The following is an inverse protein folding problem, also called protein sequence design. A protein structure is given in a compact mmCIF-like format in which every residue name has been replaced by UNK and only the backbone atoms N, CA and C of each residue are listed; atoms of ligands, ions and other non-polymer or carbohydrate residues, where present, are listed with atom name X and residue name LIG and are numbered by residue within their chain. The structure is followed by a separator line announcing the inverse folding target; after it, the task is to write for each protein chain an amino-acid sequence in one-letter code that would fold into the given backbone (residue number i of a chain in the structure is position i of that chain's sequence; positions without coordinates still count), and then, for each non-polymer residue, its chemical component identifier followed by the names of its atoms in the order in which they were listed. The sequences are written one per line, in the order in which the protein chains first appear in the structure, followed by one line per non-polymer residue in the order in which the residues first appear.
data_IF_301081201414
#
_entry.id   IF_301081201414
#
_cell.length_a   1.000
_cell.length_b   1.000
_cell.length_c   1.000
_cell.angle_alpha   90.00
_cell.angle_beta   90.00
_cell.angle_gamma   90.00
#
_symmetry.space_group_name_H-M   'P 1'
#
loop_
_entity.id
_entity.type
_entity.pdbx_description
1 polymer ?
#
# COMPACT_ATOMS: atom_id res chain seq x y z
N UNK A 1 -58.16 33.70 57.17
CA UNK A 1 -57.48 34.54 55.61
C UNK A 1 -57.11 33.43 55.20
N UNK A 2 -57.18 32.51 54.55
CA UNK A 2 -56.42 31.50 54.05
C UNK A 2 -55.73 32.01 52.75
N UNK A 3 -54.16 32.28 52.11
CA UNK A 3 -53.69 32.52 51.16
C UNK A 3 -53.55 31.18 50.31
N UNK A 4 -54.25 30.63 49.24
CA UNK A 4 -53.88 29.48 48.10
C UNK A 4 -52.76 29.96 47.14
N UNK A 5 -51.62 29.03 47.86
CA UNK A 5 -50.74 29.13 46.78
C UNK A 5 -50.85 28.42 45.55
N UNK A 6 -50.56 29.16 44.21
CA UNK A 6 -51.06 29.00 42.53
C UNK A 6 -49.59 27.98 42.39
N UNK A 7 -49.53 26.85 41.79
CA UNK A 7 -48.61 26.03 41.44
C UNK A 7 -48.77 26.45 39.80
N UNK A 8 -47.12 26.97 39.59
CA UNK A 8 -47.21 26.70 37.90
C UNK A 8 -46.41 25.92 37.82
N UNK A 9 -47.39 25.40 36.61
CA UNK A 9 -46.61 24.18 35.87
C UNK A 9 -45.57 24.34 35.15
N UNK A 10 -44.62 23.14 35.40
CA UNK A 10 -43.19 23.19 34.78
C UNK A 10 -43.58 22.28 33.41
N UNK A 11 -43.06 23.56 32.53
CA UNK A 11 -42.88 23.06 31.68
C UNK A 11 -42.01 22.18 31.15
N UNK A 12 -41.76 20.63 31.23
CA UNK A 12 -40.87 19.88 30.68
C UNK A 12 -40.09 20.45 29.38
N UNK A 13 -38.92 20.70 29.62
CA UNK A 13 -38.08 20.57 28.36
C UNK A 13 -37.68 19.52 27.39
N UNK A 14 -38.44 19.28 26.23
CA UNK A 14 -38.47 18.52 25.47
C UNK A 14 -36.81 18.70 24.65
N UNK A 15 -35.81 17.52 25.50
CA UNK A 15 -34.75 17.49 25.18
C UNK A 15 -34.66 17.48 23.78
N UNK A 16 -34.12 18.03 22.66
CA UNK A 16 -33.79 17.58 21.53
C UNK A 16 -32.98 17.08 21.58
N UNK A 17 -33.13 15.44 20.72
CA UNK A 17 -32.01 14.52 20.69
C UNK A 17 -31.59 14.88 19.08
N UNK A 18 -30.47 15.77 18.89
CA UNK A 18 -30.02 15.62 17.88
C UNK A 18 -29.13 14.03 17.46
N UNK A 19 -29.85 13.31 16.42
CA UNK A 19 -29.37 12.24 15.45
C UNK A 19 -28.46 11.98 15.41
N UNK A 20 -27.11 12.46 16.40
CA UNK A 20 -25.81 11.88 16.45
C UNK A 20 -26.14 10.30 15.84
N UNK A 21 -26.42 9.54 15.25
CA UNK A 21 -26.23 8.09 15.32
C UNK A 21 -25.02 7.91 15.72
N UNK A 22 -24.66 7.43 17.07
CA UNK A 22 -23.49 6.81 17.33
C UNK A 22 -23.08 6.04 16.08
N UNK A 23 -21.38 5.94 15.45
CA UNK A 23 -21.08 5.30 14.72
C UNK A 23 -21.47 3.57 14.82
N UNK A 24 -22.30 2.88 14.53
CA UNK A 24 -22.30 1.85 14.81
C UNK A 24 -20.99 1.00 14.09
N UNK A 25 -20.16 0.81 15.12
CA UNK A 25 -19.46 -0.26 15.02
C UNK A 25 -19.65 -1.72 14.22
N UNK A 26 -19.98 -1.39 12.41
CA UNK A 26 -19.79 -2.48 12.13
C UNK A 26 -18.36 -3.28 12.04
N UNK A 27 -18.28 -4.51 12.97
CA UNK A 27 -17.24 -5.89 11.95
C UNK A 27 -17.25 -5.32 11.19
N UNK A 28 -15.90 -5.50 10.36
CA UNK A 28 -15.74 -5.74 8.97
C UNK A 28 -16.33 -7.18 8.97
N UNK A 29 -16.87 -6.99 7.41
CA UNK A 29 -17.84 -8.41 6.67
C UNK A 29 -16.89 -9.35 6.12
N UNK A 30 -16.63 -10.96 6.38
CA UNK A 30 -15.56 -11.18 5.93
C UNK A 30 -16.19 -12.12 4.21
N UNK A 31 -15.31 -12.07 3.51
CA UNK A 31 -15.39 -12.26 2.06
C UNK A 31 -14.12 -13.65 2.20
N UNK A 32 -15.33 -14.93 2.24
CA UNK A 32 -13.91 -16.01 1.45
C UNK A 32 -13.92 -15.75 -0.51
N UNK A 33 -12.84 -15.82 -0.71
CA UNK A 33 -12.68 -16.47 -2.34
C UNK A 33 -12.12 -17.53 -2.62
N UNK A 34 -12.68 -18.83 -2.23
CA UNK A 34 -12.32 -20.32 -2.17
C UNK A 34 -12.92 -20.12 -3.94
N UNK A 35 -13.59 -20.05 -4.88
CA UNK A 35 -14.31 -20.37 -5.55
C UNK A 35 -14.75 -18.80 -7.15
N UNK A 36 -15.17 -19.09 -8.43
CA UNK A 36 -14.89 -17.81 -9.12
C UNK A 36 -16.30 -16.62 -8.60
N UNK A 37 -17.38 -17.04 -8.18
CA UNK A 37 -18.52 -16.47 -7.69
C UNK A 37 -17.88 -16.02 -6.39
N UNK A 38 -17.61 -16.66 -5.42
CA UNK A 38 -16.81 -15.49 -4.24
C UNK A 38 -15.87 -14.51 -4.64
N UNK A 39 -14.83 -14.54 -5.37
CA UNK A 39 -13.92 -13.53 -5.79
C UNK A 39 -14.71 -12.53 -6.56
N UNK A 40 -15.94 -12.86 -7.60
CA UNK A 40 -16.61 -11.70 -8.32
C UNK A 40 -17.42 -11.02 -7.40
N UNK A 41 -18.07 -11.78 -6.41
CA UNK A 41 -18.42 -10.91 -5.02
C UNK A 41 -17.46 -10.42 -4.31
N UNK A 42 -16.56 -10.68 -3.94
CA UNK A 42 -15.85 -10.18 -2.97
C UNK A 42 -14.75 -8.57 -3.52
N UNK A 43 -14.64 -8.57 -5.15
CA UNK A 43 -14.21 -7.73 -5.98
C UNK A 43 -14.92 -6.86 -5.99
N UNK A 44 -16.41 -7.18 -6.01
CA UNK A 44 -17.71 -6.20 -5.89
C UNK A 44 -18.02 -5.43 -5.00
N UNK A 45 -17.70 -6.03 -3.94
CA UNK A 45 -17.38 -5.46 -2.74
C UNK A 45 -16.46 -4.46 -2.20
N UNK A 46 -15.66 -5.03 -2.95
CA UNK A 46 -14.27 -4.74 -2.80
C UNK A 46 -14.46 -3.08 -3.44
N UNK A 47 -14.87 -2.86 -3.82
CA UNK A 47 -14.74 -1.51 -5.31
C UNK A 47 -15.76 -0.72 -4.54
N UNK A 48 -17.17 -1.24 -4.13
CA UNK A 48 -17.74 -0.53 -3.70
C UNK A 48 -17.32 -0.01 -2.56
N UNK A 49 -16.65 -0.22 -1.54
CA UNK A 49 -15.72 -0.11 -0.54
C UNK A 49 -14.95 1.01 -0.54
N UNK A 50 -14.25 0.80 -1.68
CA UNK A 50 -12.96 1.65 -2.14
C UNK A 50 -13.83 2.99 -2.84
N UNK A 51 -14.69 3.00 -3.49
CA UNK A 51 -15.65 4.00 -3.82
C UNK A 51 -16.02 4.78 -2.70
N UNK A 52 -16.49 4.35 -1.82
CA UNK A 52 -16.94 5.14 -0.93
C UNK A 52 -16.14 5.73 -0.11
N UNK A 53 -14.29 5.53 -0.47
CA UNK A 53 -13.74 6.04 0.59
C UNK A 53 -13.09 5.02 1.76
N UNK A 54 -13.53 3.91 1.79
CA UNK A 54 -13.63 3.13 2.68
C UNK A 54 -12.23 2.49 2.67
N UNK A 55 -11.57 1.84 4.01
CA UNK A 55 -10.43 0.83 4.26
C UNK A 55 -10.80 -0.56 4.03
N UNK A 56 -10.32 -1.43 3.33
CA UNK A 56 -10.69 -2.90 3.12
C UNK A 56 -9.52 -3.50 3.68
N UNK A 57 -9.46 -5.17 3.70
CA UNK A 57 -8.27 -5.70 4.39
C UNK A 57 -8.06 -6.79 2.98
N UNK A 58 -6.92 -6.96 2.08
CA UNK A 58 -6.86 -7.89 1.03
C UNK A 58 -5.66 -8.73 1.25
N UNK A 59 -5.89 -9.86 0.76
CA UNK A 59 -4.51 -10.66 0.99
C UNK A 59 -3.54 -10.36 -0.48
N UNK A 60 -1.83 -10.53 -0.18
CA UNK A 60 -1.11 -10.53 -0.97
C UNK A 60 -0.39 -11.64 -0.93
N UNK A 61 0.75 -11.84 -1.50
CA UNK A 61 2.23 -12.38 -1.90
C UNK A 61 2.93 -12.84 -0.76
N UNK A 62 2.99 -11.78 0.34
CA UNK A 62 3.75 -11.59 1.39
C UNK A 62 2.67 -11.93 2.49
N UNK A 63 2.24 -10.45 3.21
CA UNK A 63 0.92 -10.55 4.62
C UNK A 63 -0.12 -10.06 3.88
N UNK A 64 -0.97 -10.05 4.62
CA UNK A 64 -2.21 -9.59 4.83
C UNK A 64 -1.95 -7.98 4.47
N UNK A 65 -2.89 -7.09 3.46
CA UNK A 65 -2.40 -5.52 3.21
C UNK A 65 -3.76 -4.86 3.43
N UNK A 66 -3.86 -3.87 4.40
CA UNK A 66 -5.11 -2.93 4.41
C UNK A 66 -4.98 -1.52 3.23
N UNK A 67 -6.36 -1.87 2.55
CA UNK A 67 -5.50 -1.00 1.43
C UNK A 67 -7.09 0.17 1.07
N UNK A 68 -6.39 0.98 0.22
CA UNK A 68 -7.69 2.43 0.15
C UNK A 68 -6.96 2.47 -1.49
N UNK A 69 -8.03 3.54 -1.75
CA UNK A 69 -7.80 3.93 -3.44
C UNK A 69 -6.86 4.80 -3.35
N UNK A 70 -5.68 4.54 -3.62
CA UNK A 70 -4.45 5.91 -3.93
C UNK A 70 -4.68 7.17 -4.26
N UNK A 71 -6.01 7.59 -5.05
CA UNK A 71 -6.20 8.65 -5.31
C UNK A 71 -7.57 9.39 -4.33
N UNK A 72 -7.58 8.69 -3.27
CA UNK A 72 -9.09 8.82 -2.48
C UNK A 72 -8.07 9.49 -0.92
N UNK A 73 -7.68 11.07 -1.03
CA UNK A 73 -6.83 11.70 -0.02
C UNK A 73 -8.23 11.14 1.72
N UNK A 74 -9.58 10.57 1.85
CA UNK A 74 -10.19 10.47 2.79
C UNK A 74 -9.55 9.06 2.82
N UNK A 75 -9.66 8.21 2.15
CA UNK A 75 -9.61 6.28 2.39
C UNK A 75 -7.84 6.42 2.97
N UNK A 76 -6.77 7.37 2.22
CA UNK A 76 -5.79 7.21 2.39
C UNK A 76 -5.35 8.00 3.84
N UNK A 77 -6.20 8.89 4.53
CA UNK A 77 -6.26 9.68 6.02
C UNK A 77 -6.69 8.48 6.64
N UNK A 78 -7.11 7.86 6.50
CA UNK A 78 -8.53 6.88 7.03
C UNK A 78 -7.80 5.67 7.49
N UNK A 79 -6.91 4.84 6.08
CA UNK A 79 -5.65 4.24 6.50
C UNK A 79 -4.89 4.22 7.14
N UNK A 80 -4.22 5.90 7.37
CA UNK A 80 -3.26 6.15 8.48
C UNK A 80 -3.91 6.08 9.61
N UNK A 81 -4.94 6.34 9.68
CA UNK A 81 -5.70 6.78 11.13
C UNK A 81 -6.31 5.00 11.84
N UNK A 82 -6.51 3.91 10.80
CA UNK A 82 -6.73 2.85 11.19
C UNK A 82 -5.64 2.03 11.93
N UNK A 83 -4.13 2.91 11.17
CA UNK A 83 -3.32 1.83 11.67
C UNK A 83 -2.46 2.13 13.15
N UNK A 84 -3.46 3.74 13.25
CA UNK A 84 -2.00 4.36 14.19
C UNK A 84 -1.35 5.31 13.57
N UNK A 85 -0.87 5.44 12.55
CA UNK A 85 0.17 5.63 11.69
C UNK A 85 0.23 7.25 11.09
N UNK A 86 1.81 8.24 11.26
CA UNK A 86 1.51 9.04 11.14
C UNK A 86 1.46 9.44 9.62
N UNK A 87 1.53 10.91 9.00
CA UNK A 87 1.73 11.38 7.79
C UNK A 87 3.15 10.85 7.26
N UNK A 88 4.30 11.14 8.12
CA UNK A 88 5.63 11.12 7.70
C UNK A 88 5.83 9.36 7.32
N UNK A 89 5.36 8.62 7.60
CA UNK A 89 5.26 7.03 7.05
C UNK A 89 3.95 6.77 6.24
N UNK A 90 4.05 7.28 4.85
CA UNK A 90 3.39 6.81 3.36
C UNK A 90 3.25 5.67 3.51
N UNK A 91 1.95 5.04 2.81
CA UNK A 91 1.91 3.75 2.40
C UNK A 91 2.67 3.61 0.84
N UNK A 92 3.01 2.45 0.63
CA UNK A 92 3.12 2.04 -0.93
C UNK A 92 2.28 2.05 -1.57
N UNK A 93 2.07 2.32 -2.83
CA UNK A 93 1.10 2.29 -3.97
C UNK A 93 1.31 0.85 -4.72
N UNK A 94 0.02 -0.10 -4.75
CA UNK A 94 0.44 -1.32 -5.96
C UNK A 94 -0.38 -0.71 -7.33
N UNK A 95 0.47 -1.28 -8.23
CA UNK A 95 -0.22 -1.16 -9.59
C UNK A 95 -0.26 -2.51 -9.82
N UNK A 96 -1.26 -2.72 -10.74
CA UNK A 96 -1.52 -3.90 -11.20
C UNK A 96 0.10 -4.96 -12.08
N UNK A 97 0.53 -3.98 -13.07
CA UNK A 97 1.65 -4.46 -13.75
C UNK A 97 2.82 -2.82 -13.89
N UNK A 98 4.00 -3.77 -14.65
CA UNK A 98 4.96 -2.79 -14.68
C UNK A 98 4.92 -1.77 -15.79
N UNK A 99 4.00 -2.05 -16.73
CA UNK A 99 3.65 -0.91 -17.67
C UNK A 99 2.88 0.16 -16.87
N UNK A 100 2.13 -0.07 -15.94
CA UNK A 100 1.56 1.01 -14.81
C UNK A 100 2.99 1.90 -14.51
N UNK A 101 3.63 1.74 -14.45
CA UNK A 101 4.25 2.02 -13.34
C UNK A 101 4.64 3.96 -13.84
N UNK A 102 4.77 4.21 -15.38
CA UNK A 102 4.98 5.28 -16.06
C UNK A 102 3.78 6.20 -15.65
N UNK A 103 2.36 5.89 -15.44
CA UNK A 103 1.59 6.67 -14.57
C UNK A 103 1.58 7.07 -13.49
N UNK A 104 2.52 6.54 -12.54
CA UNK A 104 2.60 6.86 -11.31
C UNK A 104 4.29 7.42 -10.58
N UNK A 105 4.78 7.27 -11.48
CA UNK A 105 6.35 7.35 -11.13
C UNK A 105 7.40 8.14 -12.32
N UNK A 106 8.06 9.48 -12.27
CA UNK A 106 8.76 10.07 -12.63
C UNK A 106 10.30 9.58 -13.07
N UNK A 107 11.15 10.12 -14.27
CA UNK A 107 12.49 9.89 -14.19
C UNK A 107 12.78 8.14 -13.65
N UNK A 108 12.66 7.35 -14.32
CA UNK A 108 12.35 6.32 -14.10
C UNK A 108 13.94 5.42 -14.45
N UNK A 109 14.36 4.51 -13.44
CA UNK A 109 16.02 4.61 -14.26
C UNK A 109 15.44 3.00 -15.14
N UNK A 110 16.57 2.96 -15.69
CA UNK A 110 16.36 1.45 -16.92
C UNK A 110 16.34 0.23 -15.67
N UNK A 111 17.48 0.15 -14.65
CA UNK A 111 17.92 -0.73 -14.04
C UNK A 111 16.56 -0.81 -12.92
N UNK A 112 15.06 0.03 -13.12
CA UNK A 112 13.95 -0.45 -12.28
C UNK A 112 13.40 -1.13 -13.33
N UNK A 113 13.18 -0.83 -14.38
CA UNK A 113 12.36 -2.34 -15.43
C UNK A 113 13.21 -3.56 -15.59
N UNK A 114 14.64 -3.49 -15.29
CA UNK A 114 15.37 -4.72 -15.40
C UNK A 114 14.79 -5.39 -13.78
N UNK A 115 14.85 -5.08 -12.74
CA UNK A 115 14.68 -5.55 -11.66
C UNK A 115 13.29 -5.89 -11.68
N UNK A 116 12.36 -5.21 -12.23
CA UNK A 116 11.01 -5.41 -12.06
C UNK A 116 10.81 -6.87 -13.03
N UNK A 117 11.25 -6.74 -14.40
CA UNK A 117 11.18 -8.08 -15.15
C UNK A 117 12.07 -9.51 -15.09
N UNK A 118 12.44 -9.42 -13.22
CA UNK A 118 12.91 -10.59 -12.63
C UNK A 118 11.97 -10.58 -11.34
N UNK A 119 11.73 -9.80 -10.51
CA UNK A 119 10.86 -9.77 -9.13
C UNK A 119 9.56 -9.26 -9.12
N UNK A 120 8.99 -9.13 -10.62
CA UNK A 120 7.42 -8.23 -10.33
C UNK A 120 6.71 -9.24 -11.30
N UNK A 121 5.50 -9.62 -10.89
CA UNK A 121 4.64 -9.63 -9.86
C UNK A 121 5.38 -10.54 -8.77
N UNK A 122 5.78 -9.29 -7.17
CA UNK A 122 6.12 -9.97 -6.48
C UNK A 122 6.99 -9.26 -5.30
N UNK A 123 7.38 -9.90 -4.55
CA UNK A 123 7.75 -8.98 -2.97
C UNK A 123 9.05 -8.15 -3.25
N UNK A 124 8.53 -7.19 -4.32
CA UNK A 124 9.74 -6.07 -4.62
C UNK A 124 8.94 -4.74 -4.25
N UNK A 125 9.76 -3.74 -3.34
CA UNK A 125 8.87 -2.45 -3.25
C UNK A 125 10.32 -1.44 -3.95
N UNK A 126 9.91 -0.68 -4.76
CA UNK A 126 10.88 0.38 -5.31
C UNK A 126 10.03 1.61 -5.36
N UNK A 127 11.27 2.84 -4.71
CA UNK A 127 10.89 4.44 -4.11
C UNK A 127 11.42 4.88 -5.21
N UNK A 128 10.42 5.82 -5.83
CA UNK A 128 11.18 6.42 -7.18
C UNK A 128 10.21 8.02 -7.02
N UNK A 129 10.49 8.95 -8.15
CA UNK A 129 10.21 10.54 -7.88
C UNK A 129 8.67 9.83 -7.90
N UNK A 130 7.72 10.60 -7.70
CA UNK A 130 5.94 10.58 -7.53
C UNK A 130 5.79 11.69 -9.03
N UNK A 131 5.14 11.24 -10.12
CA UNK A 131 4.39 11.98 -11.02
C UNK A 131 3.87 12.92 -10.79
N UNK A 132 4.79 14.17 -10.83
CA UNK A 132 4.24 15.65 -10.46
C UNK A 132 3.18 16.50 -10.77
N UNK A 133 2.17 15.69 -11.50
CA UNK A 133 0.69 15.96 -12.28
C UNK A 133 -0.44 15.21 -11.40
N UNK A 134 -0.04 14.09 -10.32
CA UNK A 134 -1.02 13.26 -9.60
C UNK A 134 -1.80 13.77 -8.85
N UNK A 135 -2.90 13.91 -8.77
CA UNK A 135 -3.32 14.49 -7.23
C UNK A 135 -3.86 13.94 -6.47
N UNK A 136 -2.75 13.24 -6.16
CA UNK A 136 -3.00 12.31 -4.97
C UNK A 136 -2.49 12.97 -3.56
N UNK A 137 -3.11 12.13 -1.98
CA UNK A 137 -1.82 12.40 -0.81
C UNK A 137 -2.18 11.67 0.00
N UNK A 138 -0.97 10.71 -0.10
CA UNK A 138 -0.45 9.67 0.51
C UNK A 138 0.59 10.04 1.55
N UNK A 139 0.33 11.31 2.31
CA UNK A 139 1.20 11.68 3.68
C UNK A 139 2.11 12.87 2.94
N UNK A 140 3.43 12.44 4.03
CA UNK A 140 4.53 13.51 3.60
C UNK A 140 5.40 12.72 3.03
N UNK A 141 5.57 12.29 1.62
CA UNK A 141 6.30 11.76 0.47
C UNK A 141 7.27 12.24 0.10
N UNK A 142 7.30 13.83 0.45
CA UNK A 142 8.67 14.55 -0.32
C UNK A 142 8.97 14.30 -1.71
N UNK A 143 7.79 14.13 -2.37
CA UNK A 143 7.83 13.64 -4.04
C UNK A 143 8.34 12.55 -4.21
N UNK A 144 8.31 11.90 -3.65
CA UNK A 144 8.26 10.41 -3.74
C UNK A 144 7.13 9.33 -3.61
N UNK A 145 7.34 8.33 -4.21
CA UNK A 145 6.50 7.33 -4.22
C UNK A 145 6.79 6.04 -4.11
N UNK A 146 6.28 5.01 -3.39
CA UNK A 146 6.81 3.52 -2.76
C UNK A 146 5.71 2.79 -3.69
N UNK A 147 6.44 1.79 -4.70
CA UNK A 147 5.74 1.44 -6.16
C UNK A 147 5.92 -0.12 -5.77
N UNK A 148 4.76 -1.28 -5.59
CA UNK A 148 4.89 -2.96 -6.08
C UNK A 148 3.72 -3.14 -7.07
N UNK A 149 4.03 -4.29 -7.56
CA UNK A 149 3.40 -5.13 -8.40
C UNK A 149 3.43 -6.24 -7.86
N UNK A 150 2.05 -6.78 -6.99
CA UNK A 150 2.15 -7.56 -6.02
C UNK A 150 1.68 -9.28 -6.22
N UNK A 151 1.93 -10.12 -6.14
CA UNK A 151 2.29 -11.52 -7.21
C UNK A 151 0.73 -11.98 -5.99
N UNK A 152 -0.46 -11.56 -6.15
CA UNK A 152 -1.57 -12.59 -5.74
C UNK A 152 -2.59 -12.35 -6.92
N UNK A 153 -3.62 -13.50 -7.06
CA UNK A 153 -4.67 -13.20 -7.76
C UNK A 153 -5.41 -12.25 -7.74
N UNK A 154 -5.58 -12.31 -6.44
CA UNK A 154 -6.86 -11.08 -5.65
C UNK A 154 -6.87 -10.32 -6.28
N UNK A 155 -5.55 -9.48 -5.77
CA UNK A 155 -5.40 -8.45 -5.76
C UNK A 155 -5.14 -7.64 -6.75
N UNK A 156 -4.07 -8.70 -7.79
CA UNK A 156 -4.01 -7.82 -9.07
C UNK A 156 -5.37 -7.78 -9.87
N UNK A 157 -6.59 -8.56 -9.91
CA UNK A 157 -7.68 -8.89 -10.12
C UNK A 157 -7.95 -7.62 -9.61
N UNK A 158 -8.17 -7.18 -8.60
CA UNK A 158 -8.71 -5.62 -7.56
C UNK A 158 -7.89 -4.63 -8.38
N UNK A 159 -6.83 -4.28 -8.82
CA UNK A 159 -6.11 -3.66 -8.73
C UNK A 159 -6.45 -3.42 -10.89
N UNK A 160 -6.76 -4.39 -11.36
CA UNK A 160 -7.08 -4.27 -13.07
C UNK A 160 -8.42 -3.31 -12.81
N UNK A 161 -9.34 -3.98 -12.13
CA UNK A 161 -10.83 -3.77 -12.18
C UNK A 161 -10.64 -2.00 -11.52
N UNK A 162 -9.92 -1.86 -10.25
CA UNK A 162 -10.23 -0.43 -10.01
C UNK A 162 -9.44 0.44 -10.03
N UNK A 163 -8.17 -0.09 -10.38
CA UNK A 163 -6.77 1.27 -10.45
C UNK A 163 -5.89 0.88 -9.44
N UNK A 164 -5.08 1.88 -9.28
CA UNK A 164 -3.81 1.89 -8.17
C UNK A 164 -4.34 1.56 -6.85
N UNK A 165 -4.08 0.96 -5.59
CA UNK A 165 -4.21 1.00 -4.09
C UNK A 165 -2.98 1.16 -3.68
N UNK A 166 -3.44 2.44 -2.19
CA UNK A 166 -2.33 2.27 -1.23
C UNK A 166 -2.34 1.56 -0.50
N UNK A 167 -1.89 0.88 0.14
CA UNK A 167 -1.23 -0.71 0.62
C UNK A 167 -0.44 -0.50 2.14
N UNK A 168 -0.85 -0.85 3.15
CA UNK A 168 0.45 -1.20 4.12
C UNK A 168 -0.01 -2.45 4.91
N UNK A 169 1.02 -3.42 5.77
CA UNK A 169 0.68 -4.44 6.20
C UNK A 169 -0.72 -4.14 6.74
N UNK A 170 -1.96 -5.70 7.38
CA UNK A 170 -2.84 -5.17 8.22
C UNK A 170 -2.27 -5.82 9.55
N UNK A 171 -2.13 -4.69 9.88
CA UNK A 171 -2.08 -4.27 11.20
C UNK A 171 -1.77 -3.35 12.13
N UNK A 172 -1.97 -2.74 13.43
CA UNK A 172 -1.73 -1.66 14.05
C UNK A 172 0.03 -1.26 14.38
N UNK A 173 0.26 -0.38 14.01
CA UNK A 173 1.36 0.26 13.72
C UNK A 173 2.46 -0.08 15.14
N UNK A 174 3.48 -0.91 14.97
CA UNK A 174 4.38 -1.52 15.88
C UNK A 174 3.64 -3.08 16.17
N UNK A 175 2.29 -3.92 15.52
CA UNK A 175 1.89 -5.20 15.84
C UNK A 175 2.69 -5.91 14.94
N UNK A 176 2.81 -6.91 14.92
CA UNK A 176 3.01 -7.85 13.78
C UNK A 176 2.06 -7.60 13.03
N UNK A 177 2.63 -8.37 11.71
CA UNK A 177 1.39 -8.06 9.98
C UNK A 177 0.68 -9.74 10.12
N UNK A 178 -0.57 -9.12 9.95
CA UNK A 178 -1.51 -10.43 9.92
C UNK A 178 -0.91 -11.50 8.81
N UNK A 179 -0.98 -12.82 8.88
CA UNK A 179 -0.50 -13.93 7.99
C UNK A 179 -1.86 -14.42 7.61
N UNK A 180 -2.91 -14.01 8.14
CA UNK A 180 -4.45 -14.36 7.76
C UNK A 180 -5.65 -13.51 8.33
N UNK A 181 -6.92 -13.99 7.06
CA UNK A 181 -7.92 -13.04 7.58
C UNK A 181 -8.20 -12.60 9.01
N UNK A 182 -8.09 -13.92 9.79
CA UNK A 182 -8.70 -13.99 11.49
C UNK A 182 -6.96 -12.77 12.38
N UNK A 183 -6.07 -12.51 12.14
CA UNK A 183 -5.20 -11.65 12.62
C UNK A 183 -5.68 -10.81 12.02
N UNK A 184 -5.93 -10.46 10.94
CA UNK A 184 -6.81 -8.80 10.39
C UNK A 184 -7.34 -8.22 11.04
N UNK A 185 -8.44 -9.21 11.52
CA UNK A 185 -9.80 -9.15 12.07
C UNK A 185 -9.72 -8.19 13.42
N UNK A 186 -8.91 -9.09 14.22
CA UNK A 186 -8.43 -8.82 15.42
C UNK A 186 -7.86 -7.55 15.91
N UNK A 187 -7.04 -7.18 14.73
CA UNK A 187 -6.39 -6.00 14.76
C UNK A 187 -7.43 -4.70 14.42
N UNK A 188 -7.89 -5.34 12.98
CA UNK A 188 -8.42 -3.74 12.01
C UNK A 188 -9.88 -3.81 12.12
N UNK A 189 -10.53 -5.29 12.26
CA UNK A 189 -11.91 -5.95 11.82
C UNK A 189 -13.20 -4.62 12.39
N UNK A 190 -12.62 -3.45 13.40
CA UNK A 190 -13.61 -2.60 14.02
C UNK A 190 -13.20 -1.27 12.75
N UNK A 191 -12.48 -1.05 12.19
CA UNK A 191 -12.26 0.11 11.44
C UNK A 191 -12.37 0.04 9.97
N UNK A 192 -12.31 -1.43 9.30
CA UNK A 192 -12.09 -1.61 8.12
C UNK A 192 -13.96 -1.63 7.64
N UNK A 193 -14.02 -1.60 6.50
CA UNK A 193 -15.34 -2.11 6.02
C UNK A 193 -15.69 -3.14 5.45
N UNK A 194 -14.34 -4.03 4.87
CA UNK A 194 -14.31 -5.51 4.61
C UNK A 194 -13.12 -6.27 4.80
N UNK A 195 -13.22 -7.57 4.85
CA UNK A 195 -11.95 -8.48 4.98
C UNK A 195 -11.97 -9.32 4.01
N UNK A 196 -10.99 -9.63 3.16
CA UNK A 196 -11.04 -10.67 1.79
C UNK A 196 -10.03 -11.86 2.59
N UNK A 197 -11.10 -13.27 2.59
CA UNK A 197 -10.18 -14.17 3.03
C UNK A 197 -9.89 -15.04 2.37
N UNK A 198 -8.49 -15.50 2.22
CA UNK A 198 -7.74 -16.37 0.96
C UNK A 198 -6.52 -17.28 1.67
N UNK A 199 -6.97 -17.39 3.07
CA UNK A 199 -5.87 -18.54 3.50
C UNK A 199 -4.63 -18.04 4.46
N UNK A 200 -3.89 -18.91 4.58
CA UNK A 200 -2.50 -18.16 5.62
C UNK A 200 -1.75 -17.46 4.37
N UNK A 201 -0.95 -16.65 4.84
CA UNK A 201 0.16 -15.96 4.19
C UNK A 201 1.52 -16.05 4.52
N UNK A 202 2.58 -16.21 3.60
CA UNK A 202 2.65 -16.65 1.84
C UNK A 202 1.80 -18.07 2.23
N UNK A 203 0.92 -18.24 0.77
CA UNK A 203 0.11 -19.32 0.52
C UNK A 203 1.23 -20.61 0.34
N UNK A 204 0.82 -21.51 0.71
CA UNK A 204 1.55 -22.61 0.61
C UNK A 204 2.06 -23.09 -0.49
N UNK A 205 3.51 -23.31 -0.96
CA UNK A 205 3.76 -24.22 -2.40
C UNK A 205 3.17 -24.93 -2.97
N UNK A 206 1.78 -24.91 -2.79
CA UNK A 206 0.72 -26.32 -3.46
C UNK A 206 -0.10 -25.94 -4.31
N UNK A 207 -0.53 -24.60 -3.73
CA UNK A 207 -1.88 -24.12 -4.20
C UNK A 207 -2.08 -22.87 -5.58
N UNK A 208 -1.11 -23.39 -6.32
CA UNK A 208 -0.88 -22.36 -7.71
C UNK A 208 -1.34 -23.67 -8.90
N UNK A 209 -2.45 -23.17 -9.28
CA UNK A 209 -3.31 -23.96 -10.41
C UNK A 209 -2.32 -23.45 -11.61
N UNK A 210 -1.74 -24.36 -12.44
CA UNK A 210 -0.93 -23.72 -13.27
C UNK A 210 -2.00 -23.39 -14.81
N UNK A 211 -1.88 -21.88 -14.47
CA UNK A 211 -2.73 -21.39 -15.65
C UNK A 211 -1.54 -20.87 -16.51
N UNK A 212 -1.04 -21.22 -17.40
CA UNK A 212 0.01 -21.16 -18.24
C UNK A 212 -0.92 -21.16 -19.71
N UNK A 213 -1.36 -19.64 -20.42
CA UNK A 213 -2.09 -19.16 -21.36
C UNK A 213 -0.94 -18.51 -22.16
N UNK A 214 -0.25 -19.01 -22.55
CA UNK A 214 0.36 -17.64 -23.99
C UNK A 214 -0.72 -17.90 -24.83
N UNK A 215 -1.05 -16.12 -25.34
CA UNK A 215 -1.53 -15.42 -26.35
C UNK A 215 -0.39 -14.90 -27.07
N UNK A 216 0.27 -15.47 -27.83
CA UNK A 216 0.85 -14.97 -29.09
C UNK A 216 -0.50 -13.89 -30.08
N UNK A 217 0.24 -12.63 -29.61
CA UNK A 217 -0.88 -11.62 -30.81
C UNK A 217 -0.12 -10.60 -31.48
N UNK A 218 0.76 -10.97 -33.03
CA UNK A 218 1.34 -10.51 -33.84
C UNK A 218 -0.01 -8.88 -34.15
N UNK A 219 0.82 -8.13 -33.84
CA UNK A 219 0.32 -7.03 -34.68
C UNK A 219 0.81 -6.01 -34.78
N UNK A 220 0.61 -5.92 -36.48
CA UNK A 220 1.78 -5.03 -37.64
C UNK A 220 1.44 -3.52 -36.70
N UNK A 221 1.89 -2.39 -36.89
CA UNK A 221 2.29 -1.32 -36.97
C UNK A 221 1.86 -0.69 -38.54
N UNK A 222 0.93 0.16 -38.55
CA UNK A 222 1.32 1.55 -39.87
C UNK A 222 1.80 2.13 -39.50
N UNK A 223 2.93 2.62 -40.36
CA UNK A 223 3.44 3.52 -40.73
C UNK A 223 2.68 5.30 -40.77
N UNK A 224 3.19 6.06 -40.18
CA UNK A 224 2.53 7.39 -40.85
C UNK A 224 3.88 8.39 -40.48
N UNK A 225 4.18 9.29 -41.70
CA UNK A 225 5.33 10.05 -41.93
C UNK A 225 5.09 11.29 -40.71
N UNK A 226 6.70 11.85 -40.64
CA UNK A 226 6.30 13.30 -39.83
C UNK A 226 6.55 14.65 -41.29
N UNK A 227 6.05 15.60 -40.71
CA UNK A 227 8.03 16.56 -40.68
C UNK A 227 7.38 17.71 -39.72
N UNK A 228 8.42 18.15 -38.71
CA UNK A 228 8.82 19.33 -39.39
C UNK A 228 8.84 20.25 -38.27
N UNK A 229 9.63 21.15 -37.30
CA UNK A 229 9.98 22.09 -36.97
C UNK A 229 9.57 23.06 -36.22
N UNK A 230 10.01 23.64 -35.16
CA UNK A 230 11.11 24.46 -34.72
C UNK A 230 11.06 25.34 -33.79
N UNK A 231 12.15 25.25 -32.92
CA UNK A 231 12.73 26.45 -31.88
C UNK A 231 11.68 27.04 -31.42
N UNK A 232 12.37 27.51 -30.27
CA UNK A 232 13.00 28.53 -29.48
C UNK A 232 13.48 28.76 -27.71
N UNK A 233 14.04 29.08 -27.69
CA UNK A 233 15.55 29.36 -26.82
C UNK A 233 14.27 30.22 -26.17
N UNK A 234 14.51 30.02 -24.44
CA UNK A 234 15.49 30.81 -23.41
C UNK A 234 15.44 31.04 -21.92
N UNK A 235 16.63 31.00 -21.47
CA UNK A 235 16.92 31.55 -19.95
C UNK A 235 16.39 31.59 -18.85
N UNK A 236 16.80 30.58 -18.12
CA UNK A 236 17.91 30.94 -16.84
C UNK A 236 17.04 31.92 -16.21
N UNK A 237 17.18 31.24 -14.60
CA UNK A 237 17.34 31.93 -13.19
C UNK A 237 17.51 30.83 -12.55
N UNK A 238 18.33 30.12 -11.45
CA UNK A 238 19.23 29.91 -10.25
C UNK A 238 18.48 30.86 -8.93
N UNK A 239 18.21 30.05 -8.33
CA UNK A 239 18.61 30.56 -6.68
C UNK A 239 18.41 29.33 -5.63
N UNK A 240 19.61 29.92 -5.20
CA UNK A 240 20.01 29.06 -3.73
C UNK A 240 19.11 29.06 -2.86
N UNK A 241 18.70 28.27 -1.98
CA UNK A 241 19.03 28.14 -0.25
C UNK A 241 19.00 26.81 0.20
N UNK A 242 20.70 26.98 1.03
CA UNK A 242 20.46 25.62 2.01
C UNK A 242 19.72 25.54 3.28
N UNK A 243 19.83 24.57 3.76
CA UNK A 243 20.22 23.91 5.31
C UNK A 243 18.76 23.69 5.94
N UNK A 244 18.28 22.65 6.73
CA UNK A 244 18.97 21.97 7.49
C UNK A 244 18.81 20.29 7.98
N UNK A 245 19.75 19.98 8.68
CA UNK A 245 19.67 18.33 9.24
C UNK A 245 18.85 18.74 10.26
N UNK A 246 18.10 17.82 10.91
CA UNK A 246 17.98 17.57 12.21
C UNK A 246 17.93 16.19 12.16
N UNK A 247 18.60 15.98 13.12
CA UNK A 247 18.51 14.43 13.51
C UNK A 247 17.90 13.83 14.31
N UNK A 248 16.60 13.00 14.44
CA UNK A 248 15.97 11.85 15.63
C UNK A 248 16.51 10.72 15.52
N UNK A 249 17.96 10.52 16.54
CA UNK A 249 18.48 9.22 17.12
C UNK A 249 16.91 8.79 17.67
N UNK A 250 17.16 6.98 17.23
CA UNK A 250 16.39 6.97 18.13
C UNK A 250 16.91 4.87 17.72
N UNK A 251 17.78 4.24 18.56
CA UNK A 251 17.88 2.96 18.57
C UNK A 251 17.50 2.22 18.91
N UNK A 252 16.92 1.10 19.08
CA UNK A 252 16.72 -0.36 19.88
C UNK A 252 17.78 -1.07 19.18
N UNK A 253 18.80 -1.06 20.50
CA UNK A 253 19.42 -2.19 21.02
C UNK A 253 18.56 -3.52 21.01
N UNK A 254 18.65 -4.42 20.92
CA UNK A 254 18.79 -5.76 21.79
C UNK A 254 19.30 -6.95 20.94
N UNK A 255 20.26 -7.83 21.00
CA UNK A 255 20.52 -9.25 20.67
C UNK A 255 20.04 -10.00 21.66
N UNK A 256 19.28 -10.91 20.92
CA UNK A 256 18.62 -12.53 21.91
C UNK A 256 19.40 -13.57 20.97
N UNK A 257 20.88 -14.25 21.25
CA UNK A 257 21.62 -15.13 20.74
C UNK A 257 20.31 -16.57 21.29
N UNK A 258 19.43 -17.13 20.45
CA UNK A 258 18.75 -18.25 20.95
C UNK A 258 19.03 -19.65 20.29
N UNK A 259 19.61 -20.42 20.71
CA UNK A 259 19.40 -21.74 19.98
C UNK A 259 18.31 -22.79 19.77
N UNK A 260 18.41 -23.11 18.49
CA UNK A 260 17.89 -24.08 17.55
C UNK A 260 16.20 -24.69 18.24
N UNK A 261 15.66 -25.35 17.01
CA UNK A 261 14.85 -25.69 17.15
C UNK A 261 14.34 -25.71 15.69
N UNK A 262 14.77 -26.74 14.59
CA UNK A 262 14.08 -27.02 12.84
C UNK A 262 12.47 -27.36 13.34
N UNK A 263 11.72 -26.31 13.36
CA UNK A 263 10.58 -26.87 12.40
C UNK A 263 9.57 -25.34 13.27
N UNK A 264 9.66 -23.94 13.40
CA UNK A 264 9.13 -22.70 13.19
C UNK A 264 8.80 -22.84 11.55
N UNK A 265 7.20 -22.23 11.50
CA UNK A 265 6.67 -21.86 10.52
C UNK A 265 7.44 -20.77 9.94
N UNK A 266 7.90 -20.59 8.66
CA UNK A 266 8.53 -19.68 7.97
C UNK A 266 7.99 -18.55 7.91
N UNK A 267 8.55 -17.19 8.91
CA UNK A 267 7.88 -16.41 9.32
C UNK A 267 7.55 -15.57 7.86
N UNK A 268 6.03 -14.97 7.74
CA UNK A 268 6.15 -14.24 6.39
C UNK A 268 6.77 -12.70 6.68
N UNK A 269 8.04 -12.77 5.63
CA UNK A 269 9.05 -11.68 5.26
C UNK A 269 7.80 -10.62 4.50
N UNK A 270 7.70 -9.61 5.20
CA UNK A 270 7.49 -8.33 3.93
C UNK A 270 8.10 -8.23 2.83
N UNK A 271 7.95 -7.13 1.80
CA UNK A 271 8.75 -6.69 0.81
C UNK A 271 9.74 -6.15 1.39
N UNK A 272 11.16 -6.30 0.47
CA UNK A 272 11.91 -5.78 0.14
C UNK A 272 11.65 -4.22 -0.38
N UNK A 273 12.34 -3.65 0.37
CA UNK A 273 12.00 -1.80 0.00
C UNK A 273 13.53 -1.40 -0.46
N UNK A 274 13.63 -1.06 -2.31
CA UNK A 274 14.54 -0.37 -2.59
C UNK A 274 14.48 1.35 -2.73
N UNK A 275 15.14 2.13 -2.68
CA UNK A 275 15.41 3.22 -3.22
C UNK A 275 16.06 3.43 -4.12
N UNK A 276 15.32 3.97 -5.41
CA UNK A 276 15.74 4.16 -6.43
C UNK A 276 15.84 5.81 -7.27
N UNK A 277 15.55 6.18 -6.25
CA UNK A 277 15.93 8.07 -6.21
C UNK A 277 17.11 8.65 -5.95
N UNK A 278 17.92 7.67 -6.01
CA UNK A 278 19.74 7.83 -5.61
C UNK A 278 20.76 7.10 -6.41
N UNK A 279 21.67 7.39 -6.52
CA UNK A 279 23.00 6.08 -7.37
C UNK A 279 24.05 6.36 -5.92
N UNK A 280 24.43 5.11 -5.64
CA UNK A 280 23.87 3.72 -5.95
C UNK A 280 22.32 4.00 -5.50
N UNK A 281 21.21 2.94 -5.74
CA UNK A 281 19.50 2.63 -4.96
C UNK A 281 20.64 2.13 -3.63
N UNK A 282 19.48 1.98 -3.18
CA UNK A 282 19.75 2.09 -1.75
C UNK A 282 18.63 1.08 -1.17
N UNK A 283 19.10 -0.14 -0.41
CA UNK A 283 18.01 -1.16 0.16
C UNK A 283 17.81 -0.21 1.35
N UNK A 284 16.60 0.33 1.79
CA UNK A 284 15.68 0.87 2.96
C UNK A 284 15.05 -0.25 3.93
N UNK A 285 14.93 -1.55 3.68
CA UNK A 285 14.60 -2.19 4.14
C UNK A 285 14.72 -3.62 3.49
N UNK A 286 14.94 -5.02 3.85
CA UNK A 286 15.55 -6.37 3.52
C UNK A 286 13.74 -6.75 4.14
N UNK A 287 13.73 -7.92 3.14
CA UNK A 287 12.53 -8.60 3.33
C UNK A 287 12.62 -10.04 2.32
N UNK A 288 11.14 -10.22 1.84
CA UNK A 288 11.35 -11.46 1.22
C UNK A 288 12.35 -11.83 0.15
N UNK A 289 12.95 -10.60 -0.51
CA UNK A 289 13.83 -10.69 -1.43
C UNK A 289 15.05 -10.45 -1.17
N UNK A 290 16.35 -10.99 -0.91
CA UNK A 290 17.85 -10.51 -0.22
C UNK A 290 18.66 -9.65 -0.96
N UNK A 291 19.43 -8.88 -0.25
CA UNK A 291 20.42 -8.15 -1.34
C UNK A 291 21.12 -8.66 -2.14
N UNK A 292 21.49 -9.87 -1.68
CA UNK A 292 22.23 -10.86 -2.74
C UNK A 292 21.60 -10.50 -4.67
N UNK A 293 19.96 -11.18 -4.48
CA UNK A 293 19.30 -11.21 -5.12
C UNK A 293 19.23 -10.06 -6.10
N UNK A 294 18.91 -9.33 -4.94
CA UNK A 294 19.27 -7.50 -6.30
C UNK A 294 20.34 -7.19 -6.79
N UNK A 295 21.50 -7.71 -5.98
CA UNK A 295 22.97 -7.43 -6.79
C UNK A 295 22.98 -8.31 -7.95
N UNK A 296 22.44 -9.29 -8.10
CA UNK A 296 22.87 -10.40 -9.39
C UNK A 296 21.98 -9.41 -10.52
N UNK A 297 20.64 -8.46 -10.59
CA UNK A 297 20.50 -7.69 -11.37
C UNK A 297 20.81 -6.32 -11.34
N UNK A 298 21.24 -6.10 -10.48
CA UNK A 298 22.22 -4.58 -10.58
C UNK A 298 22.96 -4.38 -8.95
N UNK A 299 24.40 -4.79 -9.86
CA UNK A 299 25.68 -5.02 -8.96
C UNK A 299 25.72 -3.84 -7.82
N UNK A 300 25.51 -2.30 -8.35
CA UNK A 300 25.84 -0.93 -7.72
C UNK A 300 24.91 -1.18 -6.41
N UNK A 301 23.51 -1.94 -5.88
CA UNK A 301 22.75 -1.68 -4.96
C UNK A 301 23.76 -1.80 -3.49
N UNK A 302 23.66 -1.06 -2.74
CA UNK A 302 24.18 -1.09 -1.61
C UNK A 302 23.14 -0.95 -0.27
N UNK A 303 23.85 -1.24 0.83
CA UNK A 303 22.42 -1.37 1.76
C UNK A 303 22.84 0.25 2.67
N UNK A 304 22.34 0.66 4.00
CA UNK A 304 22.62 1.73 4.61
C UNK A 304 23.51 1.76 5.44
N UNK A 305 23.54 0.77 5.88
CA UNK A 305 25.37 0.46 6.53
C UNK A 305 26.32 0.97 5.71
N UNK A 306 26.15 0.08 4.08
CA UNK A 306 27.38 0.60 3.20
C UNK A 306 27.46 2.00 3.16
N UNK A 307 27.01 2.60 3.29
CA UNK A 307 26.69 3.77 2.80
C UNK A 307 27.54 4.68 3.73
N UNK A 308 27.35 4.48 4.81
CA UNK A 308 28.16 5.44 6.41
C UNK A 308 29.67 4.96 6.43
N UNK A 309 29.96 4.66 5.66
CA UNK A 309 31.41 3.95 5.87
C UNK A 309 32.13 4.77 4.57
#
# INVERSE_FOLDING_TARGET
MRLQANRVGGKKARSILWPWAEPTHVKAKLYPVSSETEVSEAITAAREALNSHETIVIPTDTVYGIACDAFSHEGVAKLLSDKGRSRTMPPPVMIFDQASLSGVADEIPDEVYELGRKFWPGALTVILYSYPSLNWDLGDTQGTVAVRVPNDEFALKLLTEHGPLAVSSANKTGQQAAVNAQQAADQLGENVSLIVDAGDRPASAGSTKESAAASDSKSQAPDTDAPGSEDTETADSGAESASAAETAKDTPSETAEGTGSDDAPAQALPSTILDCTCTPFVVVREGAISVEALREVVPSIVTRAELDE
#
